data_IF_372331698515
#
_entry.id   IF_372331698515
#
_cell.length_a   1.000
_cell.length_b   1.000
_cell.length_c   1.000
_cell.angle_alpha   90.00
_cell.angle_beta   90.00
_cell.angle_gamma   90.00
#
_symmetry.space_group_name_H-M   'P 1'
#
loop_
_entity.id
_entity.type
_entity.pdbx_description
1 polymer ?
#
# COMPACT_ATOMS: atom_id res chain seq x y z
N UNK A 1 -16.39 -11.90 2.31
CA UNK A 1 -17.05 -10.99 1.36
C UNK A 1 -17.00 -8.76 1.89
N UNK A 2 -16.93 -9.18 3.49
CA UNK A 2 -16.94 -7.61 4.07
C UNK A 2 -15.72 -6.95 4.20
N UNK A 3 -14.57 -6.90 3.66
CA UNK A 3 -13.43 -6.36 3.44
C UNK A 3 -13.24 -6.31 1.81
N UNK A 4 -13.73 -6.36 1.17
CA UNK A 4 -13.50 -6.14 -0.42
C UNK A 4 -13.98 -4.21 -0.37
N UNK A 5 -15.09 -3.76 0.33
CA UNK A 5 -15.56 -2.43 0.28
C UNK A 5 -14.24 -1.50 0.39
N UNK A 6 -13.11 -2.18 1.67
CA UNK A 6 -12.35 -1.24 2.23
C UNK A 6 -11.25 -1.32 0.94
N UNK A 7 -10.99 -2.13 0.43
CA UNK A 7 -9.77 -2.48 -0.53
C UNK A 7 -9.93 -1.32 -1.46
N UNK A 8 -11.90 -1.87 -2.51
CA UNK A 8 -12.18 -1.27 -3.52
C UNK A 8 -11.59 0.37 -2.79
N UNK A 9 -12.36 0.93 -1.70
CA UNK A 9 -12.32 2.61 -1.33
C UNK A 9 -10.63 2.59 -1.15
N UNK A 10 -9.90 2.09 -1.41
CA UNK A 10 -8.60 2.32 -0.86
C UNK A 10 -7.52 2.35 -2.42
N UNK A 11 -8.12 1.88 -3.27
CA UNK A 11 -7.54 1.45 -4.74
C UNK A 11 -8.23 3.05 -5.67
N UNK A 12 -9.39 3.40 -5.18
CA UNK A 12 -10.06 4.53 -5.97
C UNK A 12 -9.47 5.68 -5.97
N UNK A 13 -8.75 6.63 -5.12
CA UNK A 13 -7.93 7.80 -5.43
C UNK A 13 -6.59 7.55 -6.25
N UNK A 14 -5.67 6.30 -5.39
CA UNK A 14 -4.33 5.75 -6.22
C UNK A 14 -4.76 6.04 -8.02
N UNK A 15 -5.82 4.99 -8.26
CA UNK A 15 -6.12 4.76 -10.00
C UNK A 15 -6.57 6.10 -10.55
N UNK A 16 -7.41 7.01 -10.24
CA UNK A 16 -7.65 8.13 -10.95
C UNK A 16 -6.62 9.37 -10.95
N UNK A 17 -5.64 9.44 -9.87
CA UNK A 17 -4.38 9.81 -10.09
C UNK A 17 -3.17 8.92 -11.40
N UNK A 18 -3.27 8.04 -11.31
CA UNK A 18 -2.70 7.23 -12.29
C UNK A 18 -3.67 7.72 -13.93
N UNK A 19 -5.08 7.66 -13.53
CA UNK A 19 -5.43 7.54 -15.28
C UNK A 19 -5.35 9.35 -15.20
N UNK A 20 -5.30 10.09 -14.67
CA UNK A 20 -5.08 11.88 -14.65
C UNK A 20 -3.42 12.28 -15.34
N UNK A 21 -2.58 10.99 -14.72
CA UNK A 21 -1.47 11.49 -15.06
C UNK A 21 -0.78 10.52 -16.14
N UNK A 22 -2.09 10.03 -16.73
CA UNK A 22 -1.86 9.05 -18.16
C UNK A 22 -0.91 9.53 -19.51
N UNK A 23 -1.81 10.55 -19.52
CA UNK A 23 -0.97 11.27 -20.75
C UNK A 23 0.41 12.27 -20.29
N UNK A 24 1.13 12.12 -18.91
CA UNK A 24 2.57 12.77 -18.29
C UNK A 24 3.40 12.00 -17.65
N UNK A 25 2.83 10.35 -18.22
CA UNK A 25 3.45 9.53 -17.26
C UNK A 25 3.94 7.83 -18.29
N UNK A 26 4.84 7.70 -18.30
CA UNK A 26 5.49 6.10 -19.19
C UNK A 26 4.46 5.14 -18.31
N UNK A 27 3.16 5.16 -19.02
CA UNK A 27 2.24 4.37 -18.23
C UNK A 27 3.01 2.99 -17.93
N UNK A 28 3.18 2.01 -18.97
CA UNK A 28 4.09 0.52 -18.81
C UNK A 28 5.19 0.68 -17.94
N UNK A 29 6.11 1.57 -17.79
CA UNK A 29 7.00 1.51 -16.39
C UNK A 29 6.40 1.77 -15.19
N UNK A 30 5.14 2.38 -14.64
CA UNK A 30 4.32 2.78 -14.00
C UNK A 30 3.31 1.45 -13.64
N UNK A 31 3.27 0.82 -14.23
CA UNK A 31 2.16 -0.55 -14.45
C UNK A 31 3.07 -1.67 -13.84
N UNK A 32 4.81 -1.90 -14.39
CA UNK A 32 5.28 -2.90 -14.82
C UNK A 32 5.72 -2.44 -13.19
N UNK A 33 6.35 -1.02 -12.58
CA UNK A 33 6.64 -0.70 -11.00
C UNK A 33 6.19 -1.46 -10.17
N UNK A 34 4.11 -1.34 -10.41
CA UNK A 34 3.22 -1.50 -9.73
C UNK A 34 3.32 -2.87 -9.03
N UNK A 35 3.38 -3.82 -10.40
CA UNK A 35 3.36 -5.33 -10.45
C UNK A 35 4.30 -5.89 -9.97
N UNK A 36 6.07 -5.67 -9.94
CA UNK A 36 7.24 -5.79 -9.19
C UNK A 36 7.08 -5.97 -7.85
N UNK A 37 6.75 -4.38 -7.80
CA UNK A 37 6.36 -4.52 -5.63
C UNK A 37 5.84 -5.30 -5.30
N UNK A 38 4.02 -5.31 -6.06
CA UNK A 38 3.24 -5.73 -5.65
C UNK A 38 3.88 -7.42 -5.34
N UNK A 39 4.02 -8.43 -5.89
CA UNK A 39 4.46 -9.34 -6.33
C UNK A 39 5.40 -10.08 -5.30
N UNK A 40 7.15 -8.62 -5.01
CA UNK A 40 7.87 -8.65 -4.13
C UNK A 40 6.93 -9.38 -2.39
N UNK A 41 6.40 -7.75 -2.52
CA UNK A 41 5.77 -7.32 -1.21
C UNK A 41 4.82 -9.02 -0.84
N UNK A 42 3.86 -9.63 -1.85
CA UNK A 42 2.58 -10.53 -1.49
C UNK A 42 4.10 -11.84 -1.20
N UNK A 43 5.23 -12.62 -1.89
CA UNK A 43 5.78 -13.03 -1.58
C UNK A 43 6.53 -13.36 -0.18
N UNK A 44 7.46 -11.90 0.54
CA UNK A 44 7.54 -11.60 1.56
C UNK A 44 6.55 -12.00 2.61
N UNK A 45 5.49 -11.51 2.51
CA UNK A 45 4.37 -11.90 3.45
C UNK A 45 3.93 -13.32 3.40
N UNK A 46 3.67 -14.31 2.55
CA UNK A 46 3.66 -15.13 2.42
C UNK A 46 4.94 -16.32 2.96
N UNK A 47 6.09 -15.86 2.79
CA UNK A 47 7.10 -16.33 3.11
C UNK A 47 7.39 -16.05 4.94
N UNK A 48 7.05 -14.96 5.32
CA UNK A 48 6.77 -14.85 6.84
C UNK A 48 5.99 -15.78 7.60
N UNK A 49 4.59 -15.80 6.52
CA UNK A 49 3.42 -17.07 7.14
C UNK A 49 4.20 -18.17 7.36
N UNK A 50 5.06 -18.70 6.68
CA UNK A 50 5.52 -19.72 6.32
C UNK A 50 6.26 -20.30 7.15
N UNK A 51 7.03 -19.31 7.72
CA UNK A 51 8.35 -19.12 8.50
C UNK A 51 7.25 -19.16 9.92
N UNK A 52 6.60 -18.72 10.65
CA UNK A 52 5.70 -18.47 11.27
C UNK A 52 5.28 -19.86 11.93
N UNK A 53 4.96 -20.62 11.03
CA UNK A 53 4.08 -21.88 10.68
C UNK A 53 5.60 -22.81 11.49
N UNK A 54 6.64 -23.05 10.84
CA UNK A 54 7.73 -23.89 10.76
C UNK A 54 8.49 -23.49 12.03
N UNK A 55 8.04 -22.25 12.83
CA UNK A 55 8.83 -21.72 14.01
C UNK A 55 10.09 -21.30 13.27
N UNK A 56 10.29 -21.05 11.92
CA UNK A 56 12.24 -20.48 11.58
C UNK A 56 12.06 -18.99 11.76
N UNK A 57 12.68 -18.34 11.42
CA UNK A 57 13.32 -17.32 11.40
C UNK A 57 12.26 -16.37 10.49
N UNK A 58 11.67 -15.23 11.39
CA UNK A 58 10.43 -14.05 11.15
C UNK A 58 11.38 -13.14 10.11
N UNK A 59 10.52 -12.23 9.55
CA UNK A 59 10.19 -11.59 8.66
C UNK A 59 10.89 -9.72 9.53
N UNK A 60 11.69 -9.21 9.41
CA UNK A 60 11.41 -7.95 10.68
C UNK A 60 10.45 -7.27 10.41
N UNK A 61 9.09 -6.45 11.32
CA UNK A 61 8.43 -6.16 10.53
C UNK A 61 8.72 -4.41 10.03
N UNK A 62 9.71 -3.86 10.57
CA UNK A 62 10.27 -3.11 9.42
C UNK A 62 10.41 -3.61 7.74
N UNK A 63 10.96 -4.60 7.52
CA UNK A 63 10.74 -5.02 6.14
C UNK A 63 9.43 -5.19 5.37
N UNK A 64 8.44 -5.28 5.97
CA UNK A 64 7.00 -5.45 5.14
C UNK A 64 6.69 -3.92 5.40
N UNK A 65 6.89 -2.76 6.12
CA UNK A 65 6.16 -1.59 6.27
C UNK A 65 7.13 -0.78 5.03
N UNK A 66 8.56 -1.05 5.24
CA UNK A 66 9.13 -0.99 3.84
C UNK A 66 8.53 -0.98 2.75
N UNK A 67 8.32 -2.17 2.51
CA UNK A 67 7.28 -2.85 0.86
C UNK A 67 6.28 -1.83 0.86
N UNK A 68 5.81 -1.75 2.05
CA UNK A 68 4.27 -1.62 1.98
C UNK A 68 4.39 0.48 1.58
N UNK A 69 5.42 0.97 2.07
CA UNK A 69 5.85 2.73 1.84
C UNK A 69 6.23 2.71 0.73
N UNK A 70 7.08 1.77 -0.32
CA UNK A 70 7.20 1.80 -2.13
C UNK A 70 5.95 1.65 -2.70
N UNK A 71 5.30 1.08 -1.89
CA UNK A 71 3.77 0.99 -2.97
C UNK A 71 3.01 -0.45 -3.04
N UNK A 72 3.92 -1.02 -2.06
CA UNK A 72 3.01 -2.55 -2.14
C UNK A 72 1.92 -3.12 -0.89
N UNK A 73 1.49 -1.80 -0.58
CA UNK A 73 0.57 -1.59 0.14
C UNK A 73 -1.03 -2.37 -0.04
N UNK A 74 -1.22 -2.31 -1.54
CA UNK A 74 -2.53 -2.57 -1.56
C UNK A 74 -1.94 -4.64 -1.74
N UNK A 75 -1.20 -4.83 -2.17
CA UNK A 75 -0.63 -6.65 -2.34
C UNK A 75 -0.83 -6.76 -0.66
N UNK A 76 -0.25 -5.78 0.12
CA UNK A 76 0.34 -6.35 1.39
C UNK A 76 -1.33 -6.21 2.16
N UNK A 77 -2.27 -5.91 2.07
CA UNK A 77 -3.46 -5.57 2.19
C UNK A 77 -4.29 -6.80 1.96
N UNK A 78 -4.11 -7.10 0.56
CA UNK A 78 -4.45 -8.88 0.34
C UNK A 78 -4.00 -9.87 1.14
N UNK A 79 -2.53 -9.65 0.91
CA UNK A 79 -1.72 -11.05 1.96
C UNK A 79 -2.21 -10.64 2.96
N UNK A 80 -2.29 -9.81 3.83
CA UNK A 80 -2.92 -10.11 5.12
C UNK A 80 -4.47 -10.60 5.18
N UNK A 81 -4.72 -10.35 4.44
CA UNK A 81 -6.31 -10.94 4.32
C UNK A 81 -6.42 -12.73 4.05
N UNK A 82 -5.56 -13.08 2.96
CA UNK A 82 -5.74 -13.88 2.61
C UNK A 82 -4.60 -15.18 3.38
N UNK A 83 -3.68 -14.98 4.37
CA UNK A 83 -2.74 -15.62 4.90
C UNK A 83 -3.26 -15.59 6.60
N UNK A 84 -4.31 -14.87 6.68
CA UNK A 84 -4.78 -13.86 8.15
C UNK A 84 -3.69 -13.85 8.79
N UNK A 85 -2.66 -13.31 8.73
CA UNK A 85 -1.18 -13.04 8.92
C UNK A 85 -1.23 -11.43 9.38
N UNK A 86 -0.71 -10.91 10.32
CA UNK A 86 -0.73 -10.13 10.94
C UNK A 86 -2.06 -8.89 10.86
N UNK A 87 -2.80 -9.60 11.19
CA UNK A 87 -4.56 -8.66 10.91
C UNK A 87 -4.66 -8.77 12.66
N UNK A 88 -4.05 -9.27 13.70
CA UNK A 88 -4.80 -8.72 14.98
C UNK A 88 -3.62 -8.35 15.50
N UNK A 89 -2.91 -7.75 15.46
CA UNK A 89 -1.89 -7.02 16.06
C UNK A 89 -1.79 -5.21 15.81
N UNK A 90 -2.30 -4.87 16.83
CA UNK A 90 -2.55 -2.74 16.93
C UNK A 90 -1.55 -2.35 16.32
N UNK A 91 -0.12 -2.59 16.91
CA UNK A 91 1.13 -1.80 16.38
C UNK A 91 1.08 -1.78 15.14
N UNK A 92 1.13 -3.28 14.30
CA UNK A 92 1.31 -3.60 12.98
C UNK A 92 0.31 -2.63 12.05
N UNK A 93 -0.83 -2.87 12.71
CA UNK A 93 -2.33 -2.59 11.68
C UNK A 93 -2.12 -0.92 11.92
N UNK A 94 -1.62 -0.24 13.26
CA UNK A 94 -1.91 1.65 13.20
C UNK A 94 -0.41 1.81 12.24
N UNK A 95 0.48 1.21 12.11
CA UNK A 95 1.77 1.84 10.90
C UNK A 95 1.58 1.54 9.64
N UNK A 96 0.65 0.38 9.30
CA UNK A 96 -0.20 0.03 7.85
C UNK A 96 -0.80 1.18 7.54
N UNK A 97 -1.94 1.68 8.38
CA UNK A 97 -3.02 2.65 7.91
C UNK A 97 -2.26 3.88 8.03
N UNK A 98 -1.19 4.21 8.64
CA UNK A 98 -0.11 5.32 8.45
C UNK A 98 -0.17 5.28 7.25
N UNK A 99 0.59 4.58 6.48
CA UNK A 99 1.24 4.35 5.18
C UNK A 99 0.03 4.76 4.47
N UNK A 100 -1.20 4.03 4.60
CA UNK A 100 -2.16 4.25 3.56
C UNK A 100 -2.60 5.52 3.75
N UNK A 101 -3.02 6.15 4.75
CA UNK A 101 -3.23 7.16 5.08
C UNK A 101 -2.03 8.38 4.21
N UNK A 102 -0.94 8.91 3.89
CA UNK A 102 -0.30 8.85 3.39
C UNK A 102 -0.37 8.70 2.18
N UNK A 103 -0.95 7.47 1.12
CA UNK A 103 -1.25 7.24 0.05
C UNK A 103 -2.11 8.40 -0.23
N UNK A 104 -2.99 7.77 0.89
CA UNK A 104 -4.64 9.11 0.18
C UNK A 104 -4.20 10.14 0.15
N UNK A 105 -3.67 10.66 1.11
CA UNK A 105 -3.09 12.21 1.08
C UNK A 105 -2.16 12.87 0.39
N UNK A 106 -1.70 12.11 -0.69
CA UNK A 106 -0.56 12.47 -1.74
C UNK A 106 -1.37 12.33 -2.76
N UNK A 107 -2.43 11.57 -2.62
CA UNK A 107 -3.13 11.19 -4.07
C UNK A 107 -4.70 12.09 -4.45
N UNK A 108 -4.41 12.69 -3.09
CA UNK A 108 -6.07 13.80 -3.29
C UNK A 108 -5.15 15.13 -3.41
N UNK A 109 -4.13 15.48 -2.88
CA UNK A 109 -3.00 16.58 -3.03
C UNK A 109 -2.65 16.86 -4.69
N UNK A 110 -2.42 15.41 -5.42
CA UNK A 110 -2.74 15.27 -6.47
C UNK A 110 -3.60 15.67 -7.50
N UNK A 111 -4.63 15.16 -6.97
CA UNK A 111 -5.98 15.56 -7.67
C UNK A 111 -6.27 16.59 -7.74
N UNK A 112 -6.16 17.53 -6.28
CA UNK A 112 -6.59 18.81 -6.44
C UNK A 112 -5.31 19.59 -6.72
N UNK A 113 -4.48 19.42 -7.93
CA UNK A 113 -2.74 20.18 -7.94
C UNK A 113 -2.48 20.90 -7.06
N UNK A 114 -2.07 19.94 -5.56
CA UNK A 114 -1.85 20.98 -4.82
C UNK A 114 -2.32 21.89 -3.82
N UNK A 115 -3.56 21.99 -3.82
CA UNK A 115 -4.22 23.21 -3.57
C UNK A 115 -4.50 23.35 -1.80
N UNK A 116 -4.29 22.26 -1.58
CA UNK A 116 -4.35 22.42 0.31
C UNK A 116 -3.61 22.37 0.48
N UNK A 117 -2.49 21.76 0.12
CA UNK A 117 -0.61 22.21 0.62
C UNK A 117 -0.67 23.98 0.16
N UNK A 118 -1.23 24.56 -0.75
CA UNK A 118 -0.94 25.87 -0.96
C UNK A 118 -1.29 26.29 0.35
N UNK A 119 -2.65 26.31 0.69
CA UNK A 119 -3.40 27.15 1.68
C UNK A 119 -2.85 27.11 2.83
N UNK A 120 -2.52 25.71 3.03
CA UNK A 120 -1.59 25.67 4.58
C UNK A 120 -0.54 26.67 4.41
N UNK A 121 0.40 26.61 3.38
CA UNK A 121 1.64 26.71 3.44
C UNK A 121 1.56 28.71 3.65
N UNK A 122 0.56 29.12 3.63
CA UNK A 122 0.00 30.82 3.33
C UNK A 122 0.46 31.07 1.66
N UNK A 123 0.34 30.29 0.52
CA UNK A 123 0.84 30.77 -0.54
C UNK A 123 -0.74 30.58 -1.91
#
# INVERSE_FOLDING_TARGET
MKRLPIFLLMIILPVLVVVRSFEQVVWYITVGYILVVSLITFGFYWHDKRQAQKKGQRIPEKVLHLLELIGGWPAAYLAQQQFRHKTSKRSYRILYWCIVAIYQYLALECLLNWKILKLILGK
#
